data_IF_252090298728
#
_entry.id   IF_252090298728
#
_cell.length_a   1.000
_cell.length_b   1.000
_cell.length_c   1.000
_cell.angle_alpha   90.00
_cell.angle_beta   90.00
_cell.angle_gamma   90.00
#
_symmetry.space_group_name_H-M   'P 1'
#
loop_
_entity.id
_entity.type
_entity.pdbx_description
1 polymer ?
#
# COMPACT_ATOMS: atom_id res chain seq x y z
N UNK A 1 8.33 1.84 1.60
CA UNK A 1 8.69 2.83 3.04
C UNK A 1 8.91 2.02 3.92
N UNK A 2 8.64 0.76 3.99
CA UNK A 2 9.13 -0.09 4.96
C UNK A 2 10.33 -0.47 5.51
N UNK A 3 11.30 -0.31 4.54
CA UNK A 3 13.10 -0.16 4.92
C UNK A 3 13.32 0.87 6.25
N UNK A 4 12.48 2.23 5.93
CA UNK A 4 12.73 3.33 6.86
C UNK A 4 11.85 3.25 8.56
N UNK A 5 11.04 2.35 8.76
CA UNK A 5 10.16 1.80 9.76
C UNK A 5 11.33 1.59 10.59
N UNK A 6 12.56 1.25 10.41
CA UNK A 6 13.35 0.48 10.79
C UNK A 6 14.59 1.46 11.03
N UNK A 7 14.99 2.72 10.33
CA UNK A 7 15.97 3.40 10.27
C UNK A 7 16.72 3.40 11.77
N UNK A 8 16.02 3.75 12.63
CA UNK A 8 16.95 3.62 14.26
C UNK A 8 17.56 2.50 14.78
N UNK A 9 17.32 1.23 13.99
CA UNK A 9 18.49 0.15 15.14
C UNK A 9 19.30 -0.28 13.45
N UNK A 10 19.62 0.21 12.14
CA UNK A 10 20.53 0.34 11.16
C UNK A 10 21.86 0.44 11.97
N UNK A 11 22.79 0.17 11.93
CA UNK A 11 24.10 -0.39 12.46
C UNK A 11 25.19 1.45 11.37
N UNK A 12 24.18 1.35 10.24
CA UNK A 12 24.38 2.62 9.41
C UNK A 12 23.37 3.10 8.29
N UNK A 13 22.79 3.89 8.78
CA UNK A 13 21.20 4.18 8.00
C UNK A 13 21.45 5.06 6.49
N UNK A 14 22.21 5.82 6.46
CA UNK A 14 22.72 6.75 5.58
C UNK A 14 23.07 5.87 4.55
N UNK A 15 23.57 5.02 4.26
CA UNK A 15 24.03 4.46 3.26
C UNK A 15 23.14 2.71 3.27
N UNK A 16 22.98 2.41 4.08
CA UNK A 16 21.87 1.09 3.99
C UNK A 16 20.08 1.24 3.05
N UNK A 17 19.26 2.61 3.90
CA UNK A 17 18.60 2.59 3.57
C UNK A 17 18.34 2.99 2.17
N UNK A 18 19.19 3.98 1.21
CA UNK A 18 18.77 4.20 -0.20
C UNK A 18 19.48 2.53 -0.79
N UNK A 19 20.38 2.10 -0.67
CA UNK A 19 20.72 0.71 -1.07
C UNK A 19 20.13 -0.07 -0.90
N UNK A 20 18.93 -0.57 0.23
CA UNK A 20 18.57 -1.54 0.27
C UNK A 20 16.90 -1.53 -0.34
N UNK A 21 16.63 0.16 -0.25
CA UNK A 21 15.22 0.25 -0.87
C UNK A 21 15.29 0.19 -2.66
N UNK A 22 16.68 0.79 -3.06
CA UNK A 22 16.79 0.49 -4.42
C UNK A 22 16.74 -0.79 -5.15
N UNK A 23 17.79 -1.66 -4.27
CA UNK A 23 17.64 -3.14 -4.60
C UNK A 23 16.48 -3.82 -4.52
N UNK A 24 15.62 -3.46 -3.88
CA UNK A 24 14.49 -4.40 -3.54
C UNK A 24 12.96 -3.89 -4.44
N UNK A 25 13.49 -2.17 -4.62
CA UNK A 25 12.75 -1.98 -5.60
C UNK A 25 12.94 -2.92 -7.12
N UNK A 26 14.03 -3.01 -7.62
CA UNK A 26 14.59 -3.40 -8.84
C UNK A 26 14.54 -4.74 -8.64
N UNK A 27 14.57 -5.80 -7.80
CA UNK A 27 14.48 -7.16 -7.91
C UNK A 27 12.72 -7.43 -7.82
N UNK A 28 11.73 -6.40 -7.16
CA UNK A 28 10.33 -6.71 -7.30
C UNK A 28 10.03 -6.21 -8.80
N UNK A 29 10.63 -5.37 -9.39
CA UNK A 29 10.34 -5.17 -10.75
C UNK A 29 10.58 -5.82 -11.83
N UNK A 30 11.84 -6.63 -11.14
CA UNK A 30 12.26 -7.67 -12.36
C UNK A 30 11.06 -9.10 -12.29
N UNK A 31 11.09 -9.54 -11.06
CA UNK A 31 10.25 -10.93 -10.91
C UNK A 31 8.68 -10.12 -11.59
N UNK A 32 8.35 -8.83 -10.98
CA UNK A 32 6.61 -8.68 -11.63
C UNK A 32 7.22 -8.30 -13.28
N UNK A 33 7.76 -7.77 -13.91
CA UNK A 33 8.03 -8.24 -15.20
C UNK A 33 8.26 -9.37 -16.18
N UNK A 34 9.31 -10.89 -15.29
CA UNK A 34 8.99 -11.31 -15.77
C UNK A 34 8.10 -12.50 -15.82
N UNK A 35 7.52 -12.43 -14.55
CA UNK A 35 6.19 -12.91 -14.64
C UNK A 35 5.45 -12.51 -15.35
N UNK A 36 5.04 -11.59 -15.89
CA UNK A 36 4.45 -10.54 -16.57
C UNK A 36 4.55 -11.12 -18.30
N UNK A 37 5.58 -11.35 -18.72
CA UNK A 37 6.03 -11.72 -19.64
C UNK A 37 5.67 -13.14 -20.05
N UNK A 38 5.98 -14.16 -18.82
CA UNK A 38 6.12 -15.61 -18.52
C UNK A 38 4.37 -15.90 -18.85
N UNK A 39 3.56 -14.90 -18.21
CA UNK A 39 1.93 -15.22 -18.43
C UNK A 39 1.45 -15.02 -19.12
N UNK A 40 1.58 -14.40 -20.05
CA UNK A 40 1.71 -13.73 -21.48
C UNK A 40 1.79 -14.51 -22.90
N UNK A 41 3.25 -15.42 -22.84
CA UNK A 41 3.95 -16.52 -23.09
C UNK A 41 3.03 -17.94 -22.99
N UNK A 42 2.24 -18.20 -21.68
CA UNK A 42 1.96 -19.43 -21.31
C UNK A 42 0.56 -19.35 -21.18
N UNK A 43 -0.60 -18.26 -21.46
CA UNK A 43 -1.52 -18.95 -21.41
C UNK A 43 -2.43 -17.90 -22.72
N UNK A 44 -3.44 -18.32 -22.87
CA UNK A 44 -4.41 -17.80 -24.18
C UNK A 44 -4.97 -16.59 -23.14
N UNK A 45 -5.87 -15.08 -24.64
CA UNK A 45 -6.09 -14.20 -24.26
C UNK A 45 -7.48 -14.33 -23.48
N UNK A 46 -8.16 -15.21 -23.63
CA UNK A 46 -9.29 -15.60 -23.01
C UNK A 46 -9.23 -16.09 -21.69
N UNK A 47 -8.26 -17.36 -21.81
CA UNK A 47 -8.18 -17.59 -20.10
C UNK A 47 -7.29 -16.69 -19.41
N UNK A 48 -6.61 -15.52 -19.98
CA UNK A 48 -6.27 -14.74 -18.98
C UNK A 48 -7.24 -13.54 -18.01
N UNK A 49 -8.19 -13.57 -18.96
CA UNK A 49 -9.69 -12.21 -18.50
C UNK A 49 -10.23 -13.15 -17.74
N UNK A 50 -10.41 -14.42 -17.84
CA UNK A 50 -11.38 -15.21 -16.88
C UNK A 50 -10.55 -15.12 -15.65
N UNK A 51 -10.80 -14.36 -14.35
CA UNK A 51 -10.54 -13.95 -12.95
C UNK A 51 -11.01 -14.80 -12.61
N UNK A 52 -12.29 -15.89 -11.96
CA UNK A 52 -12.39 -16.65 -11.27
C UNK A 52 -12.26 -18.31 -11.95
N UNK A 53 -11.26 -18.41 -13.02
CA UNK A 53 -11.52 -19.84 -14.00
C UNK A 53 -12.61 -20.20 -13.84
N UNK A 54 -13.73 -19.64 -13.61
CA UNK A 54 -14.67 -20.43 -14.34
C UNK A 54 -14.84 -21.41 -15.99
N UNK A 55 -14.03 -20.86 -16.71
CA UNK A 55 -14.09 -21.21 -17.76
C UNK A 55 -12.70 -22.94 -17.82
N UNK A 56 -12.58 -23.40 -17.00
CA UNK A 56 -11.43 -24.32 -16.31
C UNK A 56 -12.28 -25.09 -15.31
N UNK A 57 -11.98 -26.31 -16.20
CA UNK A 57 -12.49 -27.55 -15.20
C UNK A 57 -11.78 -27.45 -13.78
N UNK A 58 -12.73 -26.92 -12.77
CA UNK A 58 -12.81 -27.24 -11.24
C UNK A 58 -12.44 -25.58 -11.15
N UNK A 59 -12.85 -24.02 -11.39
CA UNK A 59 -12.51 -23.27 -10.67
C UNK A 59 -11.23 -23.22 -9.95
N UNK A 60 -10.42 -23.27 -10.91
CA UNK A 60 -8.95 -23.00 -10.50
C UNK A 60 -8.67 -21.51 -11.31
N UNK A 61 -7.77 -20.95 -10.34
CA UNK A 61 -7.31 -19.46 -10.90
C UNK A 61 -6.13 -19.68 -11.73
N UNK A 62 -5.65 -18.99 -13.04
CA UNK A 62 -5.03 -19.73 -14.26
C UNK A 62 -3.60 -19.92 -13.81
N UNK A 63 -3.11 -19.03 -12.77
CA UNK A 63 -1.67 -19.29 -12.52
C UNK A 63 -1.52 -20.57 -11.43
N UNK A 64 -2.03 -21.13 -11.07
CA UNK A 64 -2.48 -22.43 -10.31
C UNK A 64 -2.05 -23.64 -10.71
N UNK A 65 -2.73 -23.65 -12.18
CA UNK A 65 -2.32 -25.02 -13.50
C UNK A 65 -0.92 -25.25 -13.36
N UNK A 66 0.04 -23.98 -13.58
CA UNK A 66 1.51 -24.25 -13.76
C UNK A 66 2.40 -24.21 -12.38
N UNK A 67 1.83 -24.78 -11.45
CA UNK A 67 2.37 -24.34 -9.79
C UNK A 67 3.20 -25.63 -9.68
N UNK A 68 4.36 -26.04 -9.61
CA UNK A 68 5.20 -27.11 -9.49
C UNK A 68 5.54 -27.05 -8.02
N UNK A 69 5.49 -28.23 -7.51
CA UNK A 69 5.18 -29.32 -7.26
C UNK A 69 3.99 -30.09 -7.28
N UNK A 70 2.74 -28.98 -6.55
CA UNK A 70 1.50 -29.19 -6.60
C UNK A 70 0.65 -27.55 -6.65
N UNK A 71 -0.45 -27.78 -7.22
CA UNK A 71 -0.90 -26.89 -7.44
C UNK A 71 -1.58 -25.84 -5.73
N UNK A 72 -2.03 -26.44 -4.94
CA UNK A 72 -2.28 -25.36 -3.60
C UNK A 72 -0.75 -25.19 -3.05
N UNK A 73 0.31 -25.40 -3.78
CA UNK A 73 1.82 -24.56 -3.17
C UNK A 73 1.24 -23.22 -3.36
N UNK A 74 1.07 -23.11 -4.60
CA UNK A 74 0.47 -21.83 -4.88
C UNK A 74 -0.42 -20.87 -3.66
N UNK A 75 -1.35 -21.78 -3.28
CA UNK A 75 -2.36 -20.94 -2.46
C UNK A 75 -2.31 -20.76 -1.01
N UNK A 76 -0.99 -22.07 -0.36
CA UNK A 76 -0.45 -21.77 0.55
C UNK A 76 0.52 -20.14 0.76
N UNK A 77 1.38 -20.64 -0.47
CA UNK A 77 2.30 -19.23 -0.26
C UNK A 77 1.41 -17.88 -0.58
N UNK A 78 0.12 -17.78 -1.18
CA UNK A 78 -0.28 -16.66 -1.20
C UNK A 78 -1.16 -16.15 -0.46
N UNK A 79 -1.64 -17.58 0.91
CA UNK A 79 -2.40 -17.10 2.25
C UNK A 79 -1.07 -16.57 3.01
N UNK A 80 -0.02 -17.26 3.12
CA UNK A 80 1.08 -16.68 3.85
C UNK A 80 1.69 -14.67 3.91
N UNK A 81 1.88 -15.34 2.97
CA UNK A 81 2.09 -13.63 1.56
C UNK A 81 1.39 -12.46 2.36
N UNK A 82 -0.51 -13.14 2.36
CA UNK A 82 -1.48 -11.87 2.26
C UNK A 82 -1.15 -11.88 3.91
N UNK A 83 -0.94 -12.65 4.73
CA UNK A 83 -1.06 -12.71 5.94
C UNK A 83 0.26 -11.91 6.84
N UNK A 84 1.66 -12.06 6.07
CA UNK A 84 2.08 -11.28 6.72
C UNK A 84 2.04 -9.85 6.10
N UNK A 85 1.58 -9.59 5.19
CA UNK A 85 1.67 -8.36 4.89
C UNK A 85 0.44 -7.31 5.53
N UNK A 86 -0.74 -8.14 5.93
CA UNK A 86 -1.51 -8.02 6.75
C UNK A 86 -1.25 -7.12 7.97
N UNK A 87 -0.43 -8.56 8.69
CA UNK A 87 0.34 -8.29 9.90
C UNK A 87 1.61 -7.22 10.18
N UNK A 88 1.94 -7.27 9.35
CA UNK A 88 2.96 -6.10 8.75
C UNK A 88 2.16 -4.90 9.02
N UNK A 89 0.79 -4.68 8.15
CA UNK A 89 0.54 -3.35 7.97
C UNK A 89 -0.32 -3.02 9.02
N UNK A 90 -1.06 -4.16 10.13
CA UNK A 90 -1.63 -3.92 11.76
C UNK A 90 -0.39 -3.09 12.81
N UNK A 91 0.98 -4.10 12.49
CA UNK A 91 1.64 -3.13 13.37
C UNK A 91 2.03 -2.18 13.30
N UNK A 92 2.71 -1.77 11.99
CA UNK A 92 3.28 -0.70 11.71
C UNK A 92 2.70 0.61 11.49
N UNK A 93 1.03 0.45 10.76
CA UNK A 93 -0.04 1.75 11.13
C UNK A 93 -0.09 2.17 12.27
N UNK A 94 -0.58 1.40 13.65
CA UNK A 94 -0.83 2.27 14.64
C UNK A 94 0.68 3.00 15.07
N UNK A 95 1.80 3.00 15.30
CA UNK A 95 2.77 2.84 15.36
C UNK A 95 3.09 4.69 14.83
N UNK A 96 2.71 4.49 13.61
CA UNK A 96 3.26 5.58 12.78
C UNK A 96 1.98 6.71 13.05
N UNK A 97 0.67 6.42 13.33
CA UNK A 97 -0.37 7.51 13.98
C UNK A 97 0.02 7.66 15.81
N UNK A 98 0.68 6.94 16.18
CA UNK A 98 1.29 7.31 17.82
C UNK A 98 2.33 8.19 17.55
N UNK A 99 3.26 7.58 16.73
CA UNK A 99 4.81 8.81 16.38
C UNK A 99 4.34 9.98 15.92
N UNK A 100 3.21 9.99 14.66
CA UNK A 100 2.51 11.70 14.75
C UNK A 100 1.95 12.27 15.67
N UNK A 101 1.05 11.66 16.34
CA UNK A 101 0.15 12.26 17.63
C UNK A 101 0.92 12.60 18.84
N UNK A 102 2.18 11.89 18.68
CA UNK A 102 3.24 12.85 20.02
C UNK A 102 3.89 14.34 19.36
N UNK A 103 4.04 14.40 17.96
CA UNK A 103 5.09 15.23 17.16
C UNK A 103 4.05 16.60 17.08
N UNK A 104 2.67 15.92 16.45
CA UNK A 104 2.31 17.54 15.40
C UNK A 104 1.46 18.08 16.11
N UNK A 105 1.60 18.06 17.54
CA UNK A 105 0.74 19.25 18.41
C UNK A 105 -0.65 19.39 18.47
N UNK A 106 -1.23 18.59 17.69
CA UNK A 106 -2.89 18.63 17.37
C UNK A 106 -3.79 17.79 18.29
N UNK A 107 -4.60 18.56 18.87
CA UNK A 107 -5.04 18.72 19.85
C UNK A 107 -6.49 17.84 19.91
N UNK A 108 -6.75 17.53 18.56
CA UNK A 108 -7.44 15.77 18.35
C UNK A 108 -7.10 14.38 18.32
N UNK A 109 -5.59 14.55 18.39
CA UNK A 109 -4.80 13.33 18.20
C UNK A 109 -3.97 13.24 19.23
N UNK A 110 -4.50 13.59 20.21
CA UNK A 110 -4.09 13.48 21.72
C UNK A 110 -4.39 12.28 22.07
N UNK A 111 -5.21 11.88 22.24
CA UNK A 111 -5.75 10.90 22.91
C UNK A 111 -4.80 9.35 22.25
N UNK A 112 -4.34 9.32 21.13
CA UNK A 112 -3.23 8.52 20.92
C UNK A 112 -2.19 8.30 20.87
N UNK A 113 -1.26 9.69 21.74
CA UNK A 113 -0.21 9.73 21.49
C UNK A 113 -0.04 8.92 22.80
N UNK A 114 -0.98 8.63 23.95
CA UNK A 114 -0.62 7.78 25.12
C UNK A 114 -0.25 6.44 25.05
N UNK A 115 1.17 5.96 25.25
CA UNK A 115 1.58 4.68 25.64
C UNK A 115 0.76 3.52 26.71
N UNK A 116 0.43 2.61 26.10
CA UNK A 116 0.13 1.79 27.03
C UNK A 116 1.23 1.07 28.23
N UNK A 117 0.78 0.73 29.65
CA UNK A 117 1.69 -0.22 30.18
C UNK A 117 2.71 -1.27 30.29
N UNK A 118 2.44 -1.59 28.66
CA UNK A 118 3.51 -2.53 28.15
C UNK A 118 4.19 -1.63 26.57
N UNK A 119 4.53 -0.43 27.07
CA UNK A 119 5.18 0.44 25.86
C UNK A 119 4.22 0.39 24.55
N UNK A 120 3.09 -0.37 24.24
CA UNK A 120 2.43 -0.40 23.02
C UNK A 120 1.32 0.69 22.42
N UNK A 121 0.98 0.74 21.57
CA UNK A 121 0.05 1.90 21.21
C UNK A 121 -1.19 1.52 20.85
N UNK A 122 -2.26 1.18 21.98
CA UNK A 122 -3.11 0.12 22.33
C UNK A 122 -4.58 1.23 21.59
N UNK A 123 -4.81 2.26 21.92
CA UNK A 123 -5.39 3.16 21.63
C UNK A 123 -5.47 3.54 19.80
N UNK A 124 -3.81 3.59 18.96
CA UNK A 124 -4.24 3.86 17.58
C UNK A 124 -4.44 2.22 17.66
N UNK A 125 -4.03 1.21 18.15
CA UNK A 125 -3.88 -0.16 17.39
C UNK A 125 -5.40 -0.65 17.10
N UNK A 126 -6.09 -0.40 18.27
CA UNK A 126 -7.89 -0.26 17.76
C UNK A 126 -8.43 0.85 17.20
N UNK A 127 -8.28 1.90 16.96
CA UNK A 127 -8.78 2.44 15.71
C UNK A 127 -8.45 2.03 14.67
N UNK A 128 -7.36 1.31 14.08
CA UNK A 128 -6.77 0.84 12.77
C UNK A 128 -7.28 -0.39 12.43
N UNK A 129 -8.07 -1.10 13.58
CA UNK A 129 -8.73 -2.49 13.88
C UNK A 129 -10.48 -2.21 13.49
N UNK A 130 -10.63 -1.03 14.14
CA UNK A 130 -12.00 -0.73 13.79
C UNK A 130 -12.57 -0.15 12.43
N UNK A 131 -11.22 0.44 12.17
CA UNK A 131 -11.17 1.18 10.22
C UNK A 131 -11.14 -0.32 9.45
N UNK A 132 -9.96 -1.18 9.46
CA UNK A 132 -10.06 -2.50 8.93
C UNK A 132 -11.10 -3.00 8.97
N UNK A 133 -12.03 -3.66 10.11
CA UNK A 133 -13.14 -4.36 10.19
C UNK A 133 -14.25 -3.49 9.17
N UNK A 134 -14.56 -2.10 9.37
CA UNK A 134 -15.25 -1.86 8.50
C UNK A 134 -15.65 -1.87 7.21
N UNK A 135 -14.04 -1.66 6.93
CA UNK A 135 -13.77 -1.77 5.16
C UNK A 135 -13.59 -3.43 4.76
N UNK A 136 -13.65 -4.46 5.51
CA UNK A 136 -14.07 -5.59 5.48
C UNK A 136 -15.21 -5.45 5.45
N UNK A 137 -16.48 -5.15 6.46
CA UNK A 137 -17.52 -5.75 6.26
C UNK A 137 -18.80 -4.85 5.19
N UNK A 138 -17.78 -3.63 4.75
CA UNK A 138 -18.43 -2.79 3.32
C UNK A 138 -18.35 -4.33 2.12
N UNK A 139 -16.81 -4.05 1.57
CA UNK A 139 -16.38 -5.87 1.00
C UNK A 139 -17.10 -6.28 0.92
N UNK A 140 -17.85 -7.04 2.13
CA UNK A 140 -18.61 -8.48 2.07
C UNK A 140 -20.09 -7.90 1.41
N UNK A 141 -20.48 -6.92 1.72
CA UNK A 141 -22.15 -6.24 1.63
C UNK A 141 -22.76 -7.12 3.08
N UNK A 142 -22.24 -7.35 4.33
CA UNK A 142 -22.43 -7.31 5.00
C UNK A 142 -23.26 -6.75 6.17
N UNK A 143 -23.21 -5.40 5.57
CA UNK A 143 -23.43 -4.29 6.19
C UNK A 143 -24.96 -4.06 6.18
N UNK A 144 -25.63 -4.63 5.62
CA UNK A 144 -27.31 -4.70 5.90
C UNK A 144 -27.91 -3.43 5.84
N UNK A 145 -28.96 -2.89 6.50
CA UNK A 145 -29.47 -1.66 6.38
C UNK A 145 -28.63 -0.46 6.18
N UNK A 146 -27.43 -0.90 6.81
CA UNK A 146 -26.68 0.73 6.74
C UNK A 146 -26.10 0.87 5.03
N UNK A 147 -25.45 -0.36 4.83
CA UNK A 147 -24.98 -0.26 4.03
C UNK A 147 -25.93 0.23 2.38
N UNK A 148 -27.36 -0.26 2.84
CA UNK A 148 -28.56 -0.05 2.02
C UNK A 148 -28.58 1.48 1.98
N UNK A 149 -28.76 1.99 2.96
CA UNK A 149 -29.11 3.67 3.87
C UNK A 149 -27.84 4.75 3.13
N UNK A 150 -26.66 4.31 2.93
CA UNK A 150 -25.79 4.86 2.49
C UNK A 150 -25.43 5.03 1.34
N UNK A 151 -26.13 4.10 0.58
CA UNK A 151 -25.94 3.83 -0.82
C UNK A 151 -24.79 3.09 -1.65
N UNK A 152 -23.71 2.38 -0.62
CA UNK A 152 -22.14 2.86 -0.77
C UNK A 152 -22.01 1.00 -1.45
N UNK A 153 -22.50 0.33 -2.09
CA UNK A 153 -21.85 -1.22 -2.67
C UNK A 153 -20.19 -1.16 -2.87
N UNK A 154 -19.75 -1.33 -2.20
CA UNK A 154 -17.83 -1.01 -2.04
C UNK A 154 -17.44 -2.38 -2.53
N UNK A 155 -17.83 -2.73 -4.23
CA UNK A 155 -16.89 -3.61 -4.61
C UNK A 155 -15.45 -3.96 -4.08
N UNK A 156 -14.90 -5.28 -3.97
CA UNK A 156 -13.35 -5.03 -3.91
C UNK A 156 -12.34 -4.01 -4.88
N UNK A 157 -13.36 -4.06 -6.01
CA UNK A 157 -12.57 -3.12 -6.93
C UNK A 157 -12.41 -2.10 -6.50
N UNK A 158 -13.33 -1.10 -5.82
CA UNK A 158 -13.50 0.54 -5.17
C UNK A 158 -12.29 0.35 -4.40
N UNK A 159 -12.29 -0.38 -3.44
CA UNK A 159 -10.80 -0.20 -2.34
C UNK A 159 -9.78 -0.40 -2.77
N UNK A 160 -9.40 -0.92 -3.64
CA UNK A 160 -8.18 -0.80 -4.55
C UNK A 160 -8.03 0.83 -5.17
N UNK A 161 -8.91 1.34 -5.64
CA UNK A 161 -8.78 2.37 -6.00
C UNK A 161 -8.76 3.73 -5.03
N UNK A 162 -9.48 3.38 -4.00
CA UNK A 162 -8.92 4.28 -2.52
C UNK A 162 -7.85 4.31 -1.46
N UNK A 163 -7.38 2.63 -2.27
CA UNK A 163 -5.87 2.53 -0.92
C UNK A 163 -5.05 3.15 -2.54
N UNK A 164 -4.86 2.68 -3.56
CA UNK A 164 -3.75 3.22 -4.35
C UNK A 164 -4.10 4.90 -4.28
N UNK A 165 -5.01 5.97 -4.57
CA UNK A 165 -5.05 6.91 -4.29
C UNK A 165 -4.23 7.61 -2.99
N UNK A 166 -4.74 7.05 -2.15
CA UNK A 166 -3.71 7.39 -0.68
C UNK A 166 -2.64 7.27 -0.30
N UNK A 167 -1.81 6.27 -1.25
CA UNK A 167 -0.43 6.00 -1.29
C UNK A 167 0.10 7.13 -2.32
N UNK A 168 -0.29 7.40 -3.61
CA UNK A 168 -0.25 7.91 -4.52
C UNK A 168 -0.16 9.59 -4.17
N UNK A 169 -1.01 10.05 -3.54
CA UNK A 169 -0.79 11.24 -2.31
C UNK A 169 0.16 11.35 -1.44
N UNK A 170 0.66 9.85 -0.74
CA UNK A 170 1.53 9.74 0.27
C UNK A 170 3.25 9.98 -0.72
N UNK A 171 2.90 9.59 -1.46
CA UNK A 171 4.46 9.34 -2.73
C UNK A 171 4.44 11.17 -3.62
N UNK A 172 3.18 11.70 -3.58
CA UNK A 172 3.24 12.70 -3.89
C UNK A 172 3.92 13.76 -2.95
N UNK A 173 3.68 13.56 -1.83
CA UNK A 173 4.00 14.26 -0.70
C UNK A 173 5.14 14.58 -0.52
N UNK A 174 6.20 13.36 -0.74
CA UNK A 174 7.88 13.00 -0.26
C UNK A 174 8.09 13.84 -1.38
N UNK A 175 7.67 13.12 -2.76
CA UNK A 175 8.07 14.47 -4.07
C UNK A 175 7.92 15.47 -3.76
N UNK A 176 7.06 16.35 -3.49
CA UNK A 176 6.93 17.79 -3.28
C UNK A 176 7.55 18.05 -2.12
N UNK A 177 7.95 17.81 -0.72
CA UNK A 177 8.85 17.98 0.22
C UNK A 177 10.23 18.10 -0.41
N UNK A 178 10.57 16.60 -0.86
CA UNK A 178 12.00 16.77 -1.23
C UNK A 178 12.32 17.63 -2.28
N UNK A 179 12.05 18.25 -3.18
CA UNK A 179 11.36 19.12 -4.01
C UNK A 179 11.68 20.81 -3.76
N UNK A 180 10.89 20.89 -2.13
CA UNK A 180 11.04 21.85 -2.04
C UNK A 180 12.28 22.49 -0.93
N UNK A 181 12.98 20.74 -0.45
CA UNK A 181 14.13 20.99 0.12
C UNK A 181 15.27 21.09 -0.57
N UNK A 182 15.56 20.78 -2.10
CA UNK A 182 16.16 20.88 -3.09
C UNK A 182 16.34 22.41 -3.09
N UNK A 183 15.49 22.95 -3.48
CA UNK A 183 14.95 24.56 -3.76
C UNK A 183 15.79 25.22 -2.42
N UNK A 184 15.68 25.49 -1.72
CA UNK A 184 15.66 25.68 -0.34
C UNK A 184 17.18 25.63 0.11
N UNK A 185 18.05 24.19 -0.64
CA UNK A 185 19.26 23.80 -0.51
C UNK A 185 19.45 23.30 0.93
N UNK A 186 18.44 22.80 1.63
CA UNK A 186 18.90 22.73 2.90
C UNK A 186 19.43 21.15 2.86
N UNK A 187 19.35 20.30 2.18
CA UNK A 187 19.47 18.76 2.54
C UNK A 187 20.37 18.12 0.68
N UNK A 188 21.82 17.72 1.37
CA UNK A 188 22.18 17.66 -0.13
C UNK A 188 22.50 16.00 -0.61
N UNK A 189 21.76 15.13 -0.74
CA UNK A 189 21.66 13.89 -1.09
C UNK A 189 22.65 13.28 -2.63
N UNK A 190 23.87 12.76 -2.41
CA UNK A 190 24.82 12.65 -3.85
C UNK A 190 23.81 12.07 -4.75
N UNK A 191 23.15 11.69 -5.06
CA UNK A 191 22.30 10.98 -6.40
C UNK A 191 21.11 11.59 -6.44
N UNK A 192 20.67 12.82 -5.55
CA UNK A 192 19.22 13.37 -5.60
C UNK A 192 19.66 14.50 -6.64
N UNK A 193 18.29 14.70 -7.69
CA UNK A 193 18.24 16.35 -8.61
C UNK A 193 16.93 16.33 -8.64
N UNK A 194 16.88 17.56 -8.45
CA UNK A 194 15.34 18.21 -8.38
C UNK A 194 14.10 17.51 -9.60
N UNK A 195 14.72 17.73 -10.08
CA UNK A 195 13.82 17.37 -11.54
C UNK A 195 14.07 16.08 -11.60
N UNK A 196 14.06 14.85 -10.73
CA UNK A 196 13.68 13.29 -10.35
C UNK A 196 12.54 13.40 -9.71
N UNK A 197 12.53 14.77 -8.57
CA UNK A 197 11.57 14.43 -7.59
C UNK A 197 9.78 15.31 -8.38
N UNK A 198 10.39 16.26 -9.15
CA UNK A 198 9.36 17.21 -10.32
C UNK A 198 8.96 15.69 -10.93
N UNK A 199 9.24 15.10 -11.32
CA UNK A 199 8.78 13.95 -12.50
C UNK A 199 8.55 13.17 -11.46
N UNK A 200 8.82 12.82 -10.91
CA UNK A 200 7.77 11.75 -9.43
C UNK A 200 6.63 12.96 -8.97
N UNK A 201 6.68 13.99 -8.98
CA UNK A 201 5.26 14.30 -8.32
C UNK A 201 4.55 14.39 -9.42
N UNK A 202 4.73 14.82 -10.54
CA UNK A 202 3.66 15.03 -12.13
C UNK A 202 3.63 13.52 -12.13
N UNK A 203 3.81 12.41 -12.30
CA UNK A 203 3.13 11.12 -12.61
C UNK A 203 2.79 10.45 -11.79
N UNK A 204 2.84 10.94 -10.35
CA UNK A 204 2.27 10.37 -8.96
C UNK A 204 0.37 11.58 -9.46
N UNK A 205 0.41 12.84 -9.52
CA UNK A 205 -0.69 13.25 -10.03
C UNK A 205 -1.31 13.14 -10.91
N UNK A 206 -0.76 12.78 -12.48
CA UNK A 206 -1.12 11.63 -13.64
C UNK A 206 -1.90 10.64 -13.36
N UNK A 207 -1.12 10.17 -12.65
CA UNK A 207 -1.89 8.94 -12.17
C UNK A 207 -3.22 8.49 -11.48
N UNK A 208 -3.42 9.37 -10.38
CA UNK A 208 -4.15 9.65 -9.15
C UNK A 208 -5.05 9.97 -10.22
N UNK A 209 -5.17 11.20 -10.91
CA UNK A 209 -6.58 11.57 -11.96
C UNK A 209 -6.83 10.95 -12.50
N UNK A 210 -6.17 10.14 -13.29
CA UNK A 210 -6.53 9.10 -14.35
C UNK A 210 -7.27 7.77 -13.55
N UNK A 211 -7.07 7.22 -12.48
CA UNK A 211 -7.52 6.68 -11.70
C UNK A 211 -8.99 6.91 -11.49
N UNK A 212 -8.83 8.21 -10.67
CA UNK A 212 -10.31 8.39 -10.22
C UNK A 212 -9.84 10.01 -9.81
N UNK A 213 -10.54 10.76 -10.88
CA UNK A 213 -10.33 12.40 -10.50
C UNK A 213 -11.48 12.87 -9.05
N UNK A 214 -12.81 12.28 -8.92
CA UNK A 214 -13.38 12.34 -7.80
C UNK A 214 -12.89 12.07 -6.74
N UNK A 215 -12.29 11.04 -6.44
CA UNK A 215 -11.41 10.62 -5.41
C UNK A 215 -10.03 11.47 -5.20
N UNK A 216 -9.55 11.60 -6.42
CA UNK A 216 -8.39 12.72 -6.42
C UNK A 216 -8.60 13.81 -5.77
N UNK A 217 -9.47 14.53 -6.17
CA UNK A 217 -10.15 16.11 -5.53
C UNK A 217 -10.47 15.87 -4.04
N UNK A 218 -11.07 15.39 -3.59
CA UNK A 218 -11.57 15.04 -1.96
C UNK A 218 -10.13 14.78 -1.35
N UNK A 219 -9.41 13.80 -1.69
CA UNK A 219 -8.19 14.04 -0.71
C UNK A 219 -6.93 14.80 -0.96
N UNK A 220 -7.09 15.23 -2.31
CA UNK A 220 -6.77 16.63 -1.74
C UNK A 220 -7.18 17.97 -1.34
N UNK A 221 -8.28 17.71 -0.94
CA UNK A 221 -9.16 18.68 0.17
C UNK A 221 -10.07 20.02 -0.70
N UNK A 222 -10.40 19.40 -2.31
CA UNK A 222 -10.11 20.55 -3.29
C UNK A 222 -11.71 19.79 -3.51
#
# INVERSE_FOLDING_TARGET
MAGINRSGDLANPQKSLPLGTLSAIGATSLVYLTCLVLFGATFDNLFARDRWGDSVFRRHVAITTIAWPHMNVFFIGAVLAAVGAATQALVGAPRILQAVAQGAGITGLAPFARTSARGGPLRALMLTAVICLVMILMVENRMGIIGIRMGINLSTSSLWIIVSTCFLVSYGAVNLASLSQSYRKTYRCKYHHWTMSFMGLVLCMTIMFMVSWLHALVVMGV
#
